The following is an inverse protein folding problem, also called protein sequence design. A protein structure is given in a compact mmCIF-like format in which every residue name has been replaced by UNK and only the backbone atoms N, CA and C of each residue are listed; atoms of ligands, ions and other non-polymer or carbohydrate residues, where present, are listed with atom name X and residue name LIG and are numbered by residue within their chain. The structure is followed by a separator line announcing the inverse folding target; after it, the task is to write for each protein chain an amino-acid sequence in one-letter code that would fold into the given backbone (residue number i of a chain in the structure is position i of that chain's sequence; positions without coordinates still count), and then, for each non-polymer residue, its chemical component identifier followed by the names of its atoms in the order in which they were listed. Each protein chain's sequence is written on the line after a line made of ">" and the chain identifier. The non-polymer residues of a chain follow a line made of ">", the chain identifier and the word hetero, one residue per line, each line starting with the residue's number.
data_IF_134760986192
#
_entry.id   IF_134760986192
#
_cell.length_a   1.000
_cell.length_b   1.000
_cell.length_c   1.000
_cell.angle_alpha   90.00
_cell.angle_beta   90.00
_cell.angle_gamma   90.00
#
_symmetry.space_group_name_H-M   'P 1'
#
loop_
_entity.id
_entity.type
_entity.pdbx_description
1 polymer ?
#
# COMPACT_ATOMS: atom_id res chain seq x y z
N UNK A 1 51.37 63.19 20.42
CA UNK A 1 50.42 63.29 21.15
C UNK A 1 49.07 62.67 20.97
N UNK A 2 48.75 62.23 20.47
CA UNK A 2 46.83 61.90 19.82
C UNK A 2 46.58 60.29 19.56
N UNK A 3 46.70 59.62 20.63
CA UNK A 3 45.85 58.03 20.38
C UNK A 3 44.15 58.19 19.84
N UNK A 4 44.21 57.35 18.67
CA UNK A 4 43.06 57.22 18.13
C UNK A 4 42.90 55.86 17.98
N UNK A 5 41.20 55.93 18.66
CA UNK A 5 40.86 54.53 18.81
C UNK A 5 40.26 53.95 17.62
N UNK A 6 40.50 52.51 17.63
CA UNK A 6 40.27 52.01 16.41
C UNK A 6 38.93 51.08 17.01
N UNK A 7 37.60 51.76 16.55
CA UNK A 7 36.01 50.83 17.28
C UNK A 7 36.12 50.15 16.21
N UNK A 8 36.43 48.49 16.28
CA UNK A 8 35.95 47.54 15.30
C UNK A 8 34.46 47.00 16.28
N UNK A 9 33.75 47.71 14.42
CA UNK A 9 32.55 46.74 14.71
C UNK A 9 32.14 45.48 14.08
N UNK A 10 32.20 44.96 15.18
CA UNK A 10 31.57 43.48 14.85
C UNK A 10 30.33 43.29 14.78
N UNK A 11 29.64 43.10 13.00
CA UNK A 11 28.36 42.77 12.72
C UNK A 11 28.18 41.78 13.29
N UNK A 12 27.09 41.34 14.37
CA UNK A 12 26.95 39.96 14.67
C UNK A 12 25.73 39.45 13.42
N UNK A 13 25.87 38.59 12.97
CA UNK A 13 24.84 37.76 11.84
C UNK A 13 23.95 37.18 13.05
N UNK A 14 23.05 37.47 14.00
CA UNK A 14 21.82 36.97 14.14
C UNK A 14 21.78 35.90 12.90
N UNK A 15 21.89 34.59 13.10
CA UNK A 15 21.05 33.53 12.03
C UNK A 15 19.97 33.16 12.91
N UNK A 16 18.85 33.29 12.29
CA UNK A 16 17.45 33.67 13.19
C UNK A 16 16.94 32.39 12.87
N UNK A 17 17.20 31.39 14.21
CA UNK A 17 16.68 30.08 14.73
C UNK A 17 15.64 29.46 13.70
N UNK A 18 14.69 30.44 12.33
CA UNK A 18 13.49 30.30 12.10
C UNK A 18 14.15 29.85 10.31
N UNK A 19 14.84 29.18 10.13
CA UNK A 19 15.88 29.24 8.87
C UNK A 19 16.25 27.88 8.74
N UNK A 20 16.63 26.99 10.21
CA UNK A 20 16.70 25.60 10.10
C UNK A 20 15.49 24.62 10.19
N UNK A 21 14.47 25.46 10.54
CA UNK A 21 13.01 24.65 10.76
C UNK A 21 12.31 24.26 9.18
N UNK A 22 13.16 24.78 7.97
CA UNK A 22 12.35 24.29 6.54
C UNK A 22 12.76 22.83 5.71
N UNK A 23 13.49 21.94 6.52
CA UNK A 23 14.09 20.64 5.83
C UNK A 23 13.21 19.32 6.57
N UNK A 24 12.43 19.74 8.11
CA UNK A 24 12.29 18.01 8.34
C UNK A 24 10.71 17.96 8.19
N UNK A 25 9.90 18.43 6.93
CA UNK A 25 8.68 17.79 6.36
C UNK A 25 8.79 16.23 6.28
N UNK A 26 8.91 15.61 7.58
CA UNK A 26 7.99 14.10 6.98
C UNK A 26 7.72 13.83 6.27
N UNK A 27 8.35 12.53 5.36
CA UNK A 27 8.04 12.17 3.92
C UNK A 27 6.66 10.90 3.96
N UNK A 28 5.76 11.67 3.44
CA UNK A 28 4.34 10.64 3.57
C UNK A 28 4.99 9.40 2.49
N UNK A 29 4.61 8.17 3.21
CA UNK A 29 4.82 6.97 2.37
C UNK A 29 3.36 6.00 2.12
N UNK A 30 3.12 5.63 0.51
CA UNK A 30 1.99 4.84 0.57
C UNK A 30 2.63 3.51 0.55
N UNK A 31 2.24 2.97 1.62
CA UNK A 31 2.33 1.10 1.34
C UNK A 31 0.82 0.54 0.94
N UNK A 32 1.49 0.02 -0.35
CA UNK A 32 0.52 -0.74 -1.52
C UNK A 32 0.26 -2.21 -1.47
N UNK A 33 -0.18 -2.93 -0.75
CA UNK A 33 -0.50 -4.69 -0.70
C UNK A 33 -1.25 -4.95 -1.50
N UNK A 34 -0.83 -5.43 -2.26
CA UNK A 34 -1.76 -6.74 -3.05
C UNK A 34 -2.05 -7.86 -2.86
N UNK A 35 -3.79 -8.28 -2.61
CA UNK A 35 -4.03 -9.81 -1.94
C UNK A 35 -4.32 -10.21 -3.42
N UNK A 36 -3.23 -10.74 -3.77
CA UNK A 36 -3.37 -11.47 -4.86
C UNK A 36 -3.61 -12.76 -4.96
N UNK A 37 -4.55 -13.06 -6.13
CA UNK A 37 -5.48 -13.83 -6.91
C UNK A 37 -7.06 -13.87 -6.29
N UNK A 38 -7.16 -12.89 -6.42
CA UNK A 38 -8.88 -12.31 -5.72
C UNK A 38 -9.23 -12.71 -4.37
N UNK A 39 -9.14 -11.94 -3.43
CA UNK A 39 -9.36 -12.22 -2.24
C UNK A 39 -11.22 -12.07 -2.32
N UNK A 40 -11.77 -13.19 -1.82
CA UNK A 40 -12.93 -13.02 -1.60
C UNK A 40 -13.84 -12.04 -0.06
N UNK A 41 -14.73 -11.15 -0.97
CA UNK A 41 -15.13 -10.08 -0.28
C UNK A 41 -15.92 -10.30 0.91
N UNK A 42 -16.91 -11.35 0.54
CA UNK A 42 -17.94 -11.69 1.20
C UNK A 42 -17.59 -12.56 2.70
N UNK A 43 -16.34 -12.98 2.36
CA UNK A 43 -15.97 -13.94 3.38
C UNK A 43 -15.12 -12.71 4.13
N UNK A 44 -14.32 -11.76 4.01
CA UNK A 44 -13.89 -10.97 4.27
C UNK A 44 -14.51 -9.91 5.02
N UNK A 45 -15.24 -8.59 4.14
CA UNK A 45 -16.34 -7.97 5.00
C UNK A 45 -17.56 -8.68 4.88
N UNK A 46 -18.51 -9.05 6.11
CA UNK A 46 -19.43 -10.36 5.74
C UNK A 46 -20.84 -9.41 6.11
N UNK A 47 -21.89 -9.23 5.20
CA UNK A 47 -23.37 -9.07 5.70
C UNK A 47 -23.75 -9.72 5.69
N UNK A 48 -23.57 -10.22 7.43
CA UNK A 48 -24.39 -11.55 8.52
C UNK A 48 -25.97 -10.66 8.30
N UNK A 49 -25.94 -9.59 8.34
CA UNK A 49 -27.71 -9.60 8.77
C UNK A 49 -28.39 -9.95 7.31
N UNK A 50 -27.85 -10.02 6.04
CA UNK A 50 -28.53 -10.31 4.23
C UNK A 50 -28.31 -12.04 4.30
N UNK A 51 -29.62 -12.70 4.60
CA UNK A 51 -30.32 -13.90 4.61
C UNK A 51 -29.31 -14.16 3.01
N UNK A 52 -29.37 -13.84 2.09
CA UNK A 52 -28.93 -14.52 0.73
C UNK A 52 -27.05 -14.68 1.23
N UNK A 53 -26.41 -14.22 1.78
CA UNK A 53 -25.31 -14.63 2.70
C UNK A 53 -25.09 -15.54 2.72
N UNK A 54 -26.44 -16.37 3.74
CA UNK A 54 -25.57 -18.11 3.99
C UNK A 54 -26.36 -18.75 3.23
N UNK A 55 -27.38 -18.22 2.44
CA UNK A 55 -28.35 -18.79 1.05
C UNK A 55 -27.05 -19.12 -0.06
N UNK A 56 -26.61 -17.98 0.14
CA UNK A 56 -25.41 -18.64 -1.59
C UNK A 56 -24.08 -19.26 -1.12
N UNK A 57 -24.18 -19.32 0.11
CA UNK A 57 -23.19 -19.94 0.52
C UNK A 57 -23.28 -20.91 2.21
N UNK A 58 -23.74 -21.64 1.64
CA UNK A 58 -24.22 -22.96 3.01
C UNK A 58 -23.22 -23.86 3.38
N UNK A 59 -21.86 -23.83 3.11
CA UNK A 59 -21.02 -24.19 3.53
C UNK A 59 -19.95 -23.53 3.63
N UNK A 60 -19.63 -22.12 2.99
CA UNK A 60 -18.92 -20.99 3.24
C UNK A 60 -18.73 -20.03 4.07
N UNK A 61 -20.09 -20.03 4.77
CA UNK A 61 -20.48 -18.92 5.39
C UNK A 61 -19.92 -18.83 6.75
N UNK A 62 -19.05 -17.86 7.20
CA UNK A 62 -19.19 -17.85 8.33
C UNK A 62 -19.90 -17.76 9.85
N UNK A 63 -20.23 -18.69 11.13
CA UNK A 63 -20.98 -18.67 11.52
C UNK A 63 -21.22 -17.34 12.21
N UNK A 64 -22.81 -16.70 12.97
CA UNK A 64 -22.56 -15.81 13.34
C UNK A 64 -22.01 -15.11 14.72
N UNK A 65 -21.57 -16.53 15.49
CA UNK A 65 -21.07 -16.58 16.84
C UNK A 65 -19.56 -16.48 16.93
N UNK A 66 -18.67 -16.65 15.83
CA UNK A 66 -17.32 -16.55 15.75
C UNK A 66 -16.81 -15.05 14.67
N UNK A 67 -18.22 -13.81 14.13
CA UNK A 67 -18.13 -13.06 14.05
C UNK A 67 -17.52 -11.48 14.35
N UNK A 68 -16.28 -11.00 13.84
CA UNK A 68 -16.25 -9.72 14.19
C UNK A 68 -17.03 -8.78 13.97
N UNK A 69 -18.44 -8.44 15.05
CA UNK A 69 -19.20 -7.74 14.26
C UNK A 69 -18.41 -5.77 14.24
N UNK A 70 -18.78 -4.93 12.85
CA UNK A 70 -18.27 -3.72 13.23
C UNK A 70 -19.53 -2.63 13.52
N UNK A 71 -21.39 -3.53 13.16
CA UNK A 71 -22.49 -2.46 13.17
C UNK A 71 -23.51 -3.56 13.18
N UNK A 72 -24.72 -3.54 13.09
CA UNK A 72 -25.84 -4.37 13.10
C UNK A 72 -25.81 -5.51 11.52
N UNK A 73 -25.11 -4.96 10.59
CA UNK A 73 -25.55 -5.54 9.57
C UNK A 73 -24.14 -6.20 9.11
N UNK A 74 -23.25 -5.69 9.62
CA UNK A 74 -21.83 -6.26 8.51
C UNK A 74 -20.71 -6.33 9.52
N UNK A 75 -19.87 -7.49 9.56
CA UNK A 75 -18.57 -8.19 10.17
C UNK A 75 -17.91 -7.86 9.24
N UNK A 76 -16.01 -8.56 10.13
CA UNK A 76 -15.76 -8.92 9.95
C UNK A 76 -15.08 -10.34 9.62
N UNK A 77 -14.38 -11.17 9.12
CA UNK A 77 -14.20 -12.11 9.28
C UNK A 77 -13.06 -12.09 10.55
N UNK A 78 -13.74 -13.43 11.31
CA UNK A 78 -12.88 -13.34 12.65
C UNK A 78 -10.86 -13.14 12.68
N UNK A 79 -10.71 -13.71 11.64
CA UNK A 79 -9.01 -13.81 11.60
C UNK A 79 -8.53 -12.29 11.57
N UNK A 80 -9.54 -11.59 11.12
CA UNK A 80 -9.33 -10.11 11.11
C UNK A 80 -9.38 -9.28 12.50
N UNK A 81 -9.35 -9.75 13.40
CA UNK A 81 -9.63 -9.21 15.00
C UNK A 81 -8.41 -8.06 15.51
N UNK A 82 -7.15 -8.88 14.89
CA UNK A 82 -6.36 -8.10 15.32
C UNK A 82 -6.19 -6.76 15.07
N UNK A 83 -7.14 -5.93 13.98
CA UNK A 83 -7.03 -4.56 13.70
C UNK A 83 -8.25 -4.01 14.44
N UNK A 84 -8.49 -4.51 15.25
CA UNK A 84 -9.77 -4.17 16.32
C UNK A 84 -9.13 -2.83 16.79
N UNK A 85 -7.53 -2.39 17.19
CA UNK A 85 -7.09 -1.28 18.00
C UNK A 85 -7.42 -0.26 16.62
N UNK A 86 -7.30 -0.56 15.83
CA UNK A 86 -7.07 0.41 14.47
C UNK A 86 -8.69 1.21 13.90
N UNK A 87 -9.60 -0.01 14.20
CA UNK A 87 -10.87 0.14 14.07
C UNK A 87 -11.35 1.08 15.18
N UNK A 88 -11.50 0.77 16.36
CA UNK A 88 -11.67 1.58 17.71
C UNK A 88 -10.95 3.26 17.20
N UNK A 89 -9.54 3.41 17.07
CA UNK A 89 -9.05 4.77 16.73
C UNK A 89 -9.34 5.48 15.40
N UNK A 90 -10.82 4.81 15.14
CA UNK A 90 -10.97 5.64 13.47
C UNK A 90 -9.74 5.84 12.59
N UNK A 91 -9.04 4.88 12.51
CA UNK A 91 -7.66 4.48 11.60
C UNK A 91 -7.71 3.35 10.67
N UNK A 92 -8.99 3.04 10.28
CA UNK A 92 -9.33 1.73 9.21
C UNK A 92 -10.84 2.06 8.64
N UNK A 93 -10.64 2.92 6.99
CA UNK A 93 -11.69 2.55 6.54
C UNK A 93 -11.99 1.18 5.62
N UNK A 94 -13.10 1.23 5.23
CA UNK A 94 -13.52 -0.29 4.65
C UNK A 94 -14.22 0.10 3.90
N UNK A 95 -13.30 0.76 2.01
CA UNK A 95 -14.30 0.54 1.10
C UNK A 95 -14.97 -0.67 0.59
N UNK A 96 -16.10 -0.54 0.60
CA UNK A 96 -16.96 -1.50 -0.04
C UNK A 96 -17.25 -1.28 -1.72
N UNK A 97 -17.43 -2.73 -2.01
CA UNK A 97 -17.75 -2.80 -3.71
C UNK A 97 -16.96 -2.49 -4.72
N UNK A 98 -15.91 -1.93 -4.52
CA UNK A 98 -14.70 -1.74 -5.33
C UNK A 98 -14.84 -2.68 -6.63
N UNK A 99 -15.11 -2.31 -7.48
CA UNK A 99 -14.71 -3.14 -9.49
C UNK A 99 -14.56 -1.59 -10.11
N UNK A 100 -15.20 -2.41 -11.45
CA UNK A 100 -15.30 -1.58 -12.48
C UNK A 100 -16.15 -2.16 -13.60
N UNK A 101 -16.88 -0.98 -14.35
CA UNK A 101 -17.25 -1.40 -15.25
C UNK A 101 -16.66 -2.40 -16.14
N UNK A 102 -18.03 -3.58 -17.08
CA UNK A 102 -17.70 -4.46 -17.73
C UNK A 102 -16.38 -5.15 -17.14
N UNK A 103 -16.72 -5.69 -15.81
CA UNK A 103 -14.90 -6.23 -15.53
C UNK A 103 -14.64 -8.00 -15.87
N UNK A 104 -13.52 -7.97 -16.21
CA UNK A 104 -12.45 -9.01 -16.64
C UNK A 104 -12.16 -9.58 -15.30
N UNK A 105 -12.41 -11.34 -15.47
CA UNK A 105 -12.44 -12.34 -14.45
C UNK A 105 -11.17 -12.76 -15.02
N UNK A 106 -9.95 -12.65 -16.14
CA UNK A 106 -8.97 -13.17 -15.89
C UNK A 106 -7.68 -12.46 -15.27
N UNK A 107 -6.78 -13.15 -14.53
CA UNK A 107 -6.14 -12.08 -13.32
C UNK A 107 -5.31 -11.47 -14.32
N UNK A 108 -4.51 -11.58 -15.23
CA UNK A 108 -3.75 -11.01 -16.07
C UNK A 108 -4.47 -9.21 -16.70
N UNK A 109 -5.36 -9.75 -17.06
CA UNK A 109 -6.26 -8.84 -17.78
C UNK A 109 -7.19 -7.48 -16.50
N UNK A 110 -7.50 -8.02 -15.21
CA UNK A 110 -7.95 -7.68 -14.25
C UNK A 110 -6.95 -6.84 -13.54
N UNK A 111 -5.63 -7.47 -13.63
CA UNK A 111 -4.36 -7.01 -12.91
C UNK A 111 -4.61 -6.07 -13.64
N UNK A 112 -3.74 -5.84 -14.92
CA UNK A 112 -3.72 -4.78 -15.74
C UNK A 112 -4.30 -3.44 -16.02
N UNK A 113 -5.66 -3.55 -15.96
CA UNK A 113 -6.67 -2.73 -15.43
C UNK A 113 -6.44 -1.60 -14.05
N UNK A 114 -6.03 -2.73 -13.17
CA UNK A 114 -6.12 -2.24 -11.73
C UNK A 114 -4.77 -1.19 -11.55
N UNK A 115 -3.52 -2.01 -12.18
CA UNK A 115 -2.28 -0.95 -12.00
C UNK A 115 -1.96 0.00 -13.26
N UNK A 116 -2.71 -0.38 -14.23
CA UNK A 116 -2.68 1.22 -14.90
C UNK A 116 -4.05 2.01 -14.95
N UNK A 117 -4.97 1.83 -13.81
CA UNK A 117 -6.03 2.58 -14.41
C UNK A 117 -6.80 3.12 -15.26
N UNK A 118 -6.24 1.81 -16.25
CA UNK A 118 -7.43 1.82 -17.25
C UNK A 118 -8.44 1.93 -17.69
N UNK A 119 -9.22 2.03 -18.95
CA UNK A 119 -10.75 1.50 -19.00
C UNK A 119 -10.57 -0.04 -19.55
N UNK A 120 -11.95 -0.85 -19.02
CA UNK A 120 -11.87 -2.03 -19.50
C UNK A 120 -11.34 -2.49 -20.79
N UNK A 121 -11.60 -1.39 -21.70
CA UNK A 121 -11.64 -2.07 -23.23
C UNK A 121 -10.24 -0.79 -23.94
N UNK A 122 -9.07 -0.34 -22.70
CA UNK A 122 -7.90 0.36 -23.00
C UNK A 122 -7.25 -0.55 -22.20
N UNK A 123 -5.42 -0.25 -23.10
CA UNK A 123 -4.67 -1.07 -22.52
C UNK A 123 -3.37 -0.02 -22.27
N UNK A 124 -2.77 0.19 -21.34
CA UNK A 124 -1.68 1.12 -20.72
C UNK A 124 -0.48 0.34 -20.48
N UNK A 125 0.69 0.55 -21.49
CA UNK A 125 1.85 0.42 -20.79
C UNK A 125 2.58 1.00 -19.73
N UNK A 126 1.85 2.13 -18.83
CA UNK A 126 2.12 2.58 -18.01
C UNK A 126 1.68 2.47 -16.79
N UNK A 127 2.18 2.47 -15.43
CA UNK A 127 1.16 2.14 -14.01
C UNK A 127 0.61 3.34 -13.60
N UNK A 128 -0.57 3.30 -12.85
CA UNK A 128 -1.11 5.01 -12.55
C UNK A 128 -0.07 5.32 -11.46
N UNK A 129 0.76 5.01 -10.67
CA UNK A 129 1.57 5.35 -9.84
C UNK A 129 2.86 6.08 -10.57
N UNK A 130 2.77 5.38 -11.49
CA UNK A 130 4.34 6.27 -12.60
C UNK A 130 3.77 7.35 -13.42
N UNK A 131 2.49 7.18 -13.54
CA UNK A 131 1.72 8.05 -14.68
C UNK A 131 1.24 9.34 -13.20
N UNK A 132 1.10 9.06 -12.32
CA UNK A 132 0.79 10.66 -10.98
C UNK A 132 1.72 10.91 -9.97
N UNK A 133 3.30 10.11 -9.53
CA UNK A 133 4.03 10.53 -9.23
C UNK A 133 4.82 11.36 -9.59
N UNK A 134 4.99 12.80 -8.99
CA UNK A 134 5.99 14.13 -10.15
C UNK A 134 7.98 12.84 -9.74
N UNK A 135 8.29 13.72 -10.78
CA UNK A 135 9.78 13.03 -10.65
C UNK A 135 10.52 13.48 -10.09
N UNK A 136 11.44 12.62 -9.22
CA UNK A 136 12.20 12.94 -7.91
C UNK A 136 13.70 12.69 -8.59
N UNK A 137 14.71 13.56 -8.92
CA UNK A 137 16.14 13.03 -9.85
C UNK A 137 16.86 12.66 -8.68
N UNK A 138 16.88 12.76 -7.28
CA UNK A 138 17.93 12.14 -6.52
C UNK A 138 17.82 11.31 -5.82
N UNK A 139 16.43 10.78 -5.52
CA UNK A 139 15.96 10.11 -4.18
C UNK A 139 15.24 8.81 -4.62
N UNK A 140 15.12 8.01 -4.03
CA UNK A 140 14.75 6.54 -4.25
C UNK A 140 12.82 7.08 -4.08
N UNK A 141 11.99 6.86 -4.97
CA UNK A 141 10.58 7.36 -5.23
C UNK A 141 10.18 6.17 -4.59
N UNK A 142 10.51 4.72 -4.57
CA UNK A 142 9.54 3.62 -4.63
C UNK A 142 10.41 2.50 -4.20
N UNK A 143 10.04 1.61 -3.36
CA UNK A 143 10.61 -0.03 -2.70
C UNK A 143 9.85 -0.65 -2.78
N UNK A 144 10.27 -1.81 -3.87
CA UNK A 144 9.89 -3.09 -4.15
C UNK A 144 10.00 -4.07 -3.12
N UNK A 145 9.23 -4.94 -2.38
CA UNK A 145 9.17 -6.11 -1.68
C UNK A 145 9.00 -7.22 -2.99
N UNK A 146 9.45 -7.43 -3.82
CA UNK A 146 9.29 -8.74 -5.03
C UNK A 146 10.57 -8.41 -6.11
N UNK A 147 9.84 -8.96 -7.35
CA UNK A 147 10.81 -8.97 -8.76
C UNK A 147 10.38 -7.59 -9.07
N UNK A 148 9.02 -7.29 -9.53
CA UNK A 148 8.34 -5.99 -10.05
C UNK A 148 6.94 -5.64 -9.30
N UNK A 149 6.73 -4.42 -9.71
CA UNK A 149 5.51 -3.91 -9.38
C UNK A 149 4.73 -3.33 -10.44
N UNK A 150 3.75 -4.15 -11.33
CA UNK A 150 3.26 -2.78 -12.66
C UNK A 150 2.68 -1.87 -11.80
N UNK A 151 2.35 -1.43 -11.54
CA UNK A 151 1.93 -0.09 -10.84
C UNK A 151 2.82 0.86 -10.66
N UNK A 152 4.12 0.89 -10.60
CA UNK A 152 5.44 1.40 -11.16
C UNK A 152 5.67 0.92 -12.42
N UNK A 153 5.74 0.72 -13.24
CA UNK A 153 5.61 0.49 -14.64
C UNK A 153 5.50 1.55 -15.25
N UNK A 154 6.58 1.85 -16.72
CA UNK A 154 6.80 2.83 -17.42
C UNK A 154 7.20 4.55 -16.32
N UNK A 155 7.23 5.37 -16.92
CA UNK A 155 7.23 6.83 -15.98
C UNK A 155 9.50 6.75 -15.86
N UNK A 156 9.80 7.72 -15.36
CA UNK A 156 10.99 7.61 -15.09
C UNK A 156 10.92 7.77 -13.11
N UNK A 157 10.58 6.99 -12.70
CA UNK A 157 10.24 6.63 -11.14
C UNK A 157 11.67 5.77 -11.00
N UNK A 158 12.15 6.82 -9.91
CA UNK A 158 13.30 5.53 -9.53
C UNK A 158 13.16 4.88 -8.32
N UNK A 159 12.81 3.32 -8.40
CA UNK A 159 12.89 2.66 -7.71
C UNK A 159 13.83 1.49 -7.60
N UNK A 160 13.87 0.51 -6.35
CA UNK A 160 14.37 -0.56 -5.59
C UNK A 160 13.90 -1.29 -5.92
N UNK A 161 14.19 -2.54 -6.35
CA UNK A 161 13.11 -4.08 -6.07
C UNK A 161 14.43 -4.96 -5.00
N UNK A 162 13.76 -5.15 -4.13
CA UNK A 162 14.31 -6.29 -3.04
C UNK A 162 13.51 -7.57 -2.62
N UNK A 163 14.33 -8.28 -2.30
CA UNK A 163 13.45 -9.25 -1.87
C UNK A 163 13.57 -9.35 0.05
N UNK A 164 14.32 -8.67 0.21
CA UNK A 164 14.52 -8.29 1.91
C UNK A 164 15.44 -6.97 2.18
N UNK A 165 15.61 -5.99 2.92
CA UNK A 165 16.38 -4.96 3.48
C UNK A 165 17.51 -5.73 3.93
N UNK A 166 17.82 -6.42 4.63
CA UNK A 166 18.69 -7.25 4.60
C UNK A 166 19.84 -7.52 4.09
N UNK A 167 18.81 -8.64 2.82
CA UNK A 167 19.62 -9.02 1.89
C UNK A 167 20.36 -8.43 0.60
N UNK A 168 19.37 -6.59 0.66
CA UNK A 168 20.14 -5.71 -0.22
C UNK A 168 21.02 -5.22 0.58
N UNK A 169 21.04 -5.35 1.71
CA UNK A 169 22.29 -4.59 2.58
C UNK A 169 23.20 -5.12 2.73
N UNK A 170 23.39 -6.82 2.45
CA UNK A 170 24.52 -7.61 2.56
C UNK A 170 25.11 -7.79 0.71
N UNK A 171 24.60 -7.44 0.05
CA UNK A 171 24.79 -7.83 -1.48
C UNK A 171 25.57 -6.91 -1.75
N UNK A 172 26.74 -7.43 -2.54
CA UNK A 172 28.19 -6.89 -3.38
C UNK A 172 27.39 -6.29 -4.23
N UNK A 173 26.63 -4.73 -4.54
CA UNK A 173 26.61 -4.02 -5.69
C UNK A 173 27.63 -4.01 -6.65
N UNK A 174 27.52 -3.83 -8.03
CA UNK A 174 28.62 -3.39 -8.95
C UNK A 174 29.13 -1.75 -8.47
N UNK A 175 30.35 -2.05 -8.88
CA UNK A 175 31.55 -0.71 -8.62
C UNK A 175 30.92 0.10 -9.87
N UNK A 176 30.37 1.08 -8.89
CA UNK A 176 30.47 2.43 -10.29
C UNK A 176 31.34 2.81 -10.77
N UNK A 177 31.18 2.51 -12.23
CA UNK A 177 33.03 2.97 -13.55
C UNK A 177 32.28 4.54 -13.81
N UNK A 178 33.10 5.20 -14.36
CA UNK A 178 33.00 6.54 -14.58
C UNK A 178 32.41 6.47 -16.11
N UNK A 179 31.29 6.87 -16.50
CA UNK A 179 31.08 7.28 -18.13
C UNK A 179 32.36 7.73 -18.54
N UNK A 180 32.13 6.67 -20.06
CA UNK A 180 33.12 7.39 -21.30
C UNK A 180 32.02 8.31 -21.83
N UNK A 181 33.20 9.48 -22.20
CA UNK A 181 33.07 11.13 -22.59
C UNK A 181 31.75 10.34 -24.11
N UNK A 182 32.04 9.07 -24.89
CA UNK A 182 30.99 8.95 -25.81
C UNK A 182 29.81 8.19 -25.52
N UNK A 183 29.12 7.84 -23.90
CA UNK A 183 27.95 7.15 -23.32
C UNK A 183 27.25 7.97 -24.00
N UNK A 184 26.49 6.47 -24.40
CA UNK A 184 25.02 6.48 -24.48
C UNK A 184 23.92 7.04 -23.76
N UNK A 185 22.47 7.33 -24.32
CA UNK A 185 21.57 7.63 -22.83
C UNK A 185 21.21 6.84 -22.21
N UNK A 186 21.44 5.26 -22.99
CA UNK A 186 21.28 4.11 -21.99
C UNK A 186 22.00 3.93 -21.23
N UNK A 187 23.31 3.85 -21.23
CA UNK A 187 24.42 3.78 -20.61
C UNK A 187 24.48 5.25 -19.35
N UNK A 188 23.63 6.44 -19.95
CA UNK A 188 23.99 7.11 -18.76
C UNK A 188 22.59 7.19 -17.91
N UNK A 189 21.81 6.23 -18.31
CA UNK A 189 20.28 5.84 -17.38
C UNK A 189 20.73 4.87 -16.81
N UNK A 190 21.17 4.03 -17.41
CA UNK A 190 21.85 2.55 -16.39
C UNK A 190 22.64 2.84 -14.87
N UNK A 191 24.47 3.99 -15.79
CA UNK A 191 24.76 4.64 -14.67
C UNK A 191 23.92 5.55 -13.53
N UNK A 192 22.95 5.98 -13.70
CA UNK A 192 22.18 7.08 -12.71
C UNK A 192 21.68 6.26 -11.85
N UNK A 193 21.13 5.02 -11.91
CA UNK A 193 20.10 3.96 -11.47
C UNK A 193 21.03 3.37 -10.52
N UNK A 194 22.34 2.73 -11.33
CA UNK A 194 23.27 2.60 -10.14
C UNK A 194 23.86 3.27 -9.11
N UNK A 195 23.90 4.72 -9.58
CA UNK A 195 24.68 5.69 -8.72
C UNK A 195 23.53 5.44 -7.53
N UNK A 196 22.49 5.39 -8.02
CA UNK A 196 21.22 6.06 -6.94
C UNK A 196 20.99 5.07 -6.32
N UNK A 197 21.09 3.77 -6.37
CA UNK A 197 21.19 2.72 -5.83
C UNK A 197 22.31 2.16 -4.63
N UNK A 198 23.40 2.27 -5.18
CA UNK A 198 24.62 2.62 -4.25
C UNK A 198 24.31 3.97 -3.18
N UNK A 199 24.08 4.77 -3.18
CA UNK A 199 23.90 5.57 -2.61
C UNK A 199 23.21 5.36 -1.75
N UNK A 200 21.88 4.94 -2.11
CA UNK A 200 20.35 4.15 -0.89
C UNK A 200 21.20 3.18 -0.26
N UNK A 201 21.96 2.51 -0.71
CA UNK A 201 22.23 1.12 -0.08
C UNK A 201 23.35 1.61 1.32
N UNK A 202 24.23 2.74 0.72
CA UNK A 202 24.98 3.11 1.80
C UNK A 202 24.33 4.13 2.86
N UNK A 203 23.30 4.95 2.81
CA UNK A 203 22.71 5.64 3.72
C UNK A 203 21.87 4.67 5.01
N UNK A 204 21.24 3.60 3.64
CA UNK A 204 20.56 2.46 4.89
C UNK A 204 21.70 1.41 5.97
N UNK A 205 22.64 1.22 5.46
CA UNK A 205 23.84 0.66 5.99
C UNK A 205 24.17 1.53 7.16
N UNK A 206 24.09 2.80 6.85
CA UNK A 206 24.72 3.94 7.94
C UNK A 206 23.92 3.70 9.48
N UNK A 207 22.40 3.66 8.72
CA UNK A 207 20.90 3.56 9.83
C UNK A 207 20.80 2.12 10.40
N UNK A 208 21.14 1.22 9.54
CA UNK A 208 20.84 -0.43 9.68
C UNK A 208 21.65 -1.02 11.22
N UNK A 209 22.93 -0.30 11.25
CA UNK A 209 23.93 -0.30 12.32
C UNK A 209 23.07 -0.21 13.61
N UNK A 210 22.31 1.18 13.65
CA UNK A 210 21.12 1.23 14.90
C UNK A 210 20.05 0.65 14.86
N UNK A 211 20.06 -0.02 14.21
CA UNK A 211 18.28 -0.84 13.80
C UNK A 211 18.89 -2.15 14.38
N UNK A 212 19.73 -2.66 13.87
CA UNK A 212 20.45 -4.07 14.61
C UNK A 212 20.45 -4.44 15.67
N UNK A 213 20.35 -3.16 16.53
CA UNK A 213 20.65 -3.20 17.72
C UNK A 213 19.05 -3.65 18.34
N UNK A 214 18.56 -3.62 17.56
CA UNK A 214 16.85 -3.86 18.42
C UNK A 214 15.89 -5.18 18.16
N UNK A 215 16.81 -6.63 18.00
CA UNK A 215 15.88 -7.75 17.55
C UNK A 215 16.24 -8.37 16.37
N UNK A 216 15.92 -9.62 17.04
CA UNK A 216 15.98 -11.03 16.12
C UNK A 216 15.23 -11.03 14.59
N UNK A 217 15.36 -11.38 13.60
CA UNK A 217 14.88 -11.68 12.75
C UNK A 217 14.22 -12.60 12.35
N UNK A 218 12.95 -13.48 13.59
CA UNK A 218 12.31 -14.13 13.51
C UNK A 218 11.17 -14.04 13.64
N UNK A 219 10.79 -12.61 12.79
CA UNK A 219 9.23 -12.09 12.88
C UNK A 219 8.07 -11.32 14.21
N UNK A 220 9.04 -11.94 15.01
CA UNK A 220 8.56 -11.36 16.39
C UNK A 220 7.03 -11.31 16.60
N UNK A 221 6.58 -10.32 16.74
CA UNK A 221 5.08 -9.97 16.84
C UNK A 221 4.37 -9.61 15.39
N UNK A 222 5.11 -9.69 14.26
CA UNK A 222 4.53 -9.67 12.57
C UNK A 222 4.28 -10.44 12.14
N UNK A 223 4.97 -11.74 12.97
CA UNK A 223 5.00 -13.30 12.95
C UNK A 223 5.64 -13.61 11.64
N UNK A 224 5.62 -14.77 11.28
CA UNK A 224 7.30 -15.85 10.54
C UNK A 224 6.94 -15.98 9.17
N UNK A 225 6.35 -15.40 8.51
CA UNK A 225 6.05 -15.23 6.98
C UNK A 225 6.57 -14.64 6.10
N UNK A 226 6.96 -14.25 5.26
CA UNK A 226 7.99 -13.74 4.29
C UNK A 226 6.74 -12.27 4.30
N UNK A 227 5.80 -12.01 3.84
CA UNK A 227 5.08 -11.26 4.14
C UNK A 227 5.18 -10.21 5.26
N UNK A 228 5.01 -10.90 6.48
CA UNK A 228 5.22 -10.14 7.27
C UNK A 228 6.60 -9.86 8.03
N UNK A 229 8.06 -10.49 7.32
CA UNK A 229 9.09 -10.24 7.75
C UNK A 229 9.54 -8.94 6.35
N UNK A 230 8.82 -8.61 5.21
CA UNK A 230 8.77 -7.65 4.70
C UNK A 230 7.76 -6.36 5.13
N UNK A 231 7.00 -6.63 5.42
CA UNK A 231 6.09 -5.38 6.44
C UNK A 231 6.62 -5.06 7.71
N UNK A 232 7.78 -5.88 8.15
CA UNK A 232 8.42 -5.20 9.18
C UNK A 232 9.74 -4.47 8.45
N UNK A 233 10.44 -5.33 7.48
CA UNK A 233 11.61 -4.25 7.02
C UNK A 233 11.24 -3.00 6.28
N UNK A 234 9.76 -2.64 5.89
CA UNK A 234 8.74 -1.46 5.56
C UNK A 234 8.88 -0.97 6.68
N UNK A 235 8.57 -1.28 8.09
CA UNK A 235 8.33 -0.70 9.52
C UNK A 235 9.86 0.02 9.74
N UNK A 236 10.86 -0.62 8.71
CA UNK A 236 12.26 -0.04 9.46
C UNK A 236 12.41 0.90 8.71
N UNK A 237 12.35 0.47 7.18
CA UNK A 237 12.70 1.96 6.45
C UNK A 237 11.77 3.40 6.80
N UNK A 238 10.57 2.76 6.82
CA UNK A 238 9.66 4.37 7.05
C UNK A 238 10.61 5.02 8.63
N UNK A 239 10.99 3.97 9.62
CA UNK A 239 11.44 4.45 10.75
C UNK A 239 12.71 5.18 10.70
N UNK A 240 13.24 5.09 9.51
CA UNK A 240 14.80 5.15 9.31
C UNK A 240 15.27 6.73 8.86
N UNK A 241 14.20 7.01 8.74
CA UNK A 241 13.44 8.24 7.78
C UNK A 241 13.85 8.49 6.64
N UNK A 242 14.28 6.97 6.13
CA UNK A 242 14.88 6.94 4.47
C UNK A 242 13.17 6.35 3.85
N UNK A 243 12.38 6.69 4.18
CA UNK A 243 11.05 6.06 3.57
C UNK A 243 10.93 6.77 2.30
N UNK A 244 10.51 5.90 1.16
CA UNK A 244 10.28 6.51 -0.11
C UNK A 244 9.07 6.82 0.14
N UNK A 245 7.99 7.45 -0.89
CA UNK A 245 7.05 7.89 -1.52
C UNK A 245 5.85 6.77 -1.52
N UNK A 246 6.38 5.66 -2.21
CA UNK A 246 5.47 4.25 -1.96
C UNK A 246 6.69 3.07 -2.07
N UNK A 247 6.13 2.30 -1.06
CA UNK A 247 6.39 0.76 -0.84
C UNK A 247 5.09 -0.11 -1.25
N UNK A 248 5.57 -1.14 -2.36
CA UNK A 248 4.49 -2.14 -2.41
C UNK A 248 5.06 -3.73 -1.96
N UNK A 249 3.88 -4.34 -1.57
CA UNK A 249 4.32 -6.11 -1.14
C UNK A 249 2.93 -6.96 -1.87
N UNK A 250 3.33 -7.80 -1.79
CA UNK A 250 2.07 -9.09 -2.35
C UNK A 250 2.20 -10.15 -1.07
N UNK A 251 0.88 -10.21 -0.50
CA UNK A 251 0.40 -11.35 -0.10
C UNK A 251 -0.28 -12.21 -0.79
N UNK A 252 0.25 -13.30 -1.43
CA UNK A 252 -0.33 -14.33 -2.40
C UNK A 252 -1.24 -15.43 -1.80
N UNK A 253 -2.09 -16.29 -2.75
CA UNK A 253 -2.75 -17.40 -2.16
C UNK A 253 -4.12 -16.79 -2.47
N UNK A 254 -4.73 -15.84 -2.38
CA UNK A 254 -6.26 -15.59 -2.57
C UNK A 254 -6.88 -16.26 -3.71
N UNK A 255 -6.55 -16.83 -4.79
CA UNK A 255 -6.94 -18.18 -5.70
C UNK A 255 -7.45 -19.26 -5.08
N UNK A 256 -8.78 -18.77 -4.35
CA UNK A 256 -9.47 -19.84 -3.29
C UNK A 256 -10.10 -20.70 -3.62
N UNK A 257 -10.28 -21.34 -5.19
CA UNK A 257 -10.83 -22.20 -5.72
C UNK A 257 -11.30 -23.42 -4.87
N UNK A 258 -10.82 -23.88 -3.63
CA UNK A 258 -10.97 -25.00 -2.95
C UNK A 258 -10.46 -24.87 -1.60
N UNK A 259 -11.07 -25.79 -0.72
CA UNK A 259 -10.67 -25.35 0.91
C UNK A 259 -10.82 -23.67 1.42
N UNK A 260 -11.78 -23.31 1.10
CA UNK A 260 -11.60 -21.60 0.71
C UNK A 260 -11.02 -21.08 2.21
N UNK A 261 -12.15 -21.85 3.21
CA UNK A 261 -12.34 -21.49 4.63
C UNK A 261 -11.01 -21.38 5.89
N UNK A 262 -9.93 -22.36 5.75
CA UNK A 262 -8.87 -22.74 6.45
C UNK A 262 -8.00 -21.43 5.11
N UNK A 263 -7.80 -21.82 3.96
CA UNK A 263 -6.69 -20.73 3.46
C UNK A 263 -6.86 -19.36 3.85
N UNK A 264 -8.37 -18.95 3.48
CA UNK A 264 -8.56 -17.34 2.76
C UNK A 264 -8.54 -16.75 4.81
N UNK A 265 -8.53 -17.83 5.73
CA UNK A 265 -9.07 -17.37 7.35
C UNK A 265 -7.12 -17.20 7.69
N UNK A 266 -6.32 -18.42 6.94
CA UNK A 266 -5.29 -18.24 7.35
C UNK A 266 -4.07 -16.65 6.64
N UNK A 267 -4.60 -16.50 5.22
CA UNK A 267 -3.94 -15.31 4.64
C UNK A 267 -4.48 -14.22 5.58
N UNK A 268 -5.57 -14.14 5.94
CA UNK A 268 -6.33 -12.65 7.02
C UNK A 268 -5.54 -12.61 8.28
N UNK A 269 -5.33 -14.09 9.01
CA UNK A 269 -4.46 -14.13 9.98
C UNK A 269 -3.34 -13.35 9.73
N UNK A 270 -2.65 -13.51 8.81
CA UNK A 270 -1.05 -13.23 8.60
C UNK A 270 -0.99 -11.41 8.54
N UNK A 271 -2.38 -11.43 7.81
CA UNK A 271 -2.50 -9.99 7.16
C UNK A 271 -2.50 -9.29 8.10
N UNK A 272 -3.56 -9.69 9.07
CA UNK A 272 -3.90 -9.01 10.17
C UNK A 272 -3.01 -8.66 11.54
N UNK A 273 -2.16 -9.80 11.72
CA UNK A 273 -0.89 -10.00 12.77
C UNK A 273 0.02 -8.79 12.53
N UNK A 274 0.53 -9.14 11.18
CA UNK A 274 1.44 -8.36 10.60
C UNK A 274 1.18 -6.61 10.68
N UNK A 275 0.33 -6.40 10.00
CA UNK A 275 -0.71 -4.71 9.87
C UNK A 275 -0.78 -4.28 11.28
N UNK A 276 -0.86 -5.34 12.21
CA UNK A 276 -1.46 -4.70 13.84
C UNK A 276 0.21 -4.52 14.53
N UNK A 277 1.24 -5.15 14.24
CA UNK A 277 2.37 -4.96 14.76
C UNK A 277 3.05 -3.83 14.20
N UNK A 278 2.76 -3.17 12.60
CA UNK A 278 3.40 -2.58 11.64
C UNK A 278 2.88 -1.16 12.26
N UNK A 279 1.28 -1.10 12.72
CA UNK A 279 1.08 0.22 13.04
C UNK A 279 1.66 0.53 14.39
N UNK A 280 1.57 -0.57 15.22
CA UNK A 280 2.37 -0.28 16.88
C UNK A 280 3.54 0.15 16.80
N UNK A 281 4.37 -0.62 15.52
CA UNK A 281 5.64 -0.20 15.48
C UNK A 281 6.08 1.17 14.90
N UNK A 282 4.95 1.86 13.75
CA UNK A 282 5.03 3.11 13.31
C UNK A 282 4.76 4.29 14.46
N UNK A 283 3.44 4.06 15.44
CA UNK A 283 2.84 4.65 16.43
C UNK A 283 3.94 5.00 17.64
N UNK A 284 4.54 3.94 18.09
CA UNK A 284 6.26 4.04 19.01
C UNK A 284 6.55 5.05 18.51
N UNK A 285 7.44 5.14 16.84
CA UNK A 285 8.93 5.65 16.08
C UNK A 285 7.78 6.86 15.49
N UNK A 286 6.67 7.50 16.06
CA UNK A 286 5.86 8.67 15.61
C UNK A 286 5.70 8.65 14.25
N UNK A 287 5.67 7.64 13.44
CA UNK A 287 5.37 7.92 11.81
C UNK A 287 3.91 7.14 11.03
N UNK A 288 2.90 6.98 12.22
CA UNK A 288 2.21 6.37 11.75
C UNK A 288 0.86 6.90 11.04
N UNK A 289 1.16 8.82 11.19
CA UNK A 289 0.19 9.98 11.10
C UNK A 289 0.87 10.12 9.24
N UNK A 290 2.10 9.65 9.33
CA UNK A 290 2.72 9.63 7.90
C UNK A 290 2.82 8.36 6.65
N UNK A 291 1.90 7.46 7.19
CA UNK A 291 2.05 6.67 6.11
C UNK A 291 0.51 6.04 5.81
N UNK A 292 0.45 5.57 5.08
CA UNK A 292 -0.87 5.45 4.48
C UNK A 292 -0.85 3.70 4.11
N UNK A 293 -1.32 2.67 3.97
CA UNK A 293 -1.42 1.72 4.01
C UNK A 293 -2.99 1.34 3.32
N UNK A 294 -3.05 0.85 1.53
CA UNK A 294 -3.89 0.24 1.10
C UNK A 294 -3.64 -1.43 0.52
N UNK A 295 -4.97 -1.77 0.89
CA UNK A 295 -5.03 -3.02 0.15
C UNK A 295 -5.73 -2.65 -1.04
N UNK A 296 -5.18 -4.13 -1.97
CA UNK A 296 -6.04 -4.12 -3.57
C UNK A 296 -6.05 -5.55 -3.79
N UNK A 297 -6.73 -5.75 -4.83
CA UNK A 297 -7.00 -7.12 -5.15
C UNK A 297 -7.44 -7.00 -6.90
N UNK A 298 -6.72 -7.49 -7.81
CA UNK A 298 -7.55 -7.43 -9.34
C UNK A 298 -8.94 -8.06 -9.58
N UNK A 299 -9.65 -8.92 -8.83
CA UNK A 299 -11.07 -8.55 -8.36
C UNK A 299 -11.16 -9.28 -7.24
N UNK A 300 -12.71 -9.64 -7.12
CA UNK A 300 -13.34 -9.54 -5.96
C UNK A 300 -13.76 -12.02 -6.89
N UNK A 301 -14.92 -12.27 -5.81
CA UNK A 301 -15.15 -13.71 -6.12
C UNK A 301 -16.80 -13.30 -6.46
N UNK A 302 -17.62 -14.22 -6.60
CA UNK A 302 -18.49 -14.76 -7.01
C UNK A 302 -19.26 -14.94 -5.63
N UNK A 303 -20.60 -14.42 -5.57
CA UNK A 303 -21.30 -14.31 -4.70
C UNK A 303 -21.67 -15.81 -3.84
N UNK A 304 -21.76 -16.59 -4.69
CA UNK A 304 -22.46 -18.37 -4.62
C UNK A 304 -20.67 -18.71 -4.40
N UNK A 305 -20.78 -19.65 -3.61
CA UNK A 305 -20.15 -20.99 -3.51
C UNK A 305 -20.23 -22.22 -4.67
N UNK A 306 -18.71 -22.11 -4.72
CA UNK A 306 -18.13 -23.59 -6.06
C UNK A 306 -18.60 -24.69 -5.56
N UNK A 307 -18.72 -26.33 -5.83
CA UNK A 307 -18.45 -27.27 -5.66
C UNK A 307 -17.29 -28.08 -4.70
N UNK A 308 -16.35 -27.11 -5.02
CA UNK A 308 -14.97 -27.70 -4.06
C UNK A 308 -14.74 -26.74 -2.37
N UNK A 309 -15.41 -26.18 -2.21
CA UNK A 309 -15.69 -25.38 -1.19
C UNK A 309 -14.66 -23.93 -0.90
N UNK A 310 -15.03 -23.61 -2.13
CA UNK A 310 -14.26 -22.49 -2.88
C UNK A 310 -15.18 -21.41 -3.70
N UNK A 311 -14.86 -20.19 -4.27
CA UNK A 311 -15.22 -19.64 -4.98
C UNK A 311 -14.54 -19.45 -6.15
N UNK A 312 -15.47 -19.13 -7.42
CA UNK A 312 -14.91 -18.67 -7.99
C UNK A 312 -14.55 -17.47 -8.54
N UNK A 313 -13.99 -16.79 -9.83
CA UNK A 313 -13.62 -15.52 -10.35
C UNK A 313 -15.00 -14.57 -10.27
N UNK A 314 -14.95 -13.58 -9.16
CA UNK A 314 -16.23 -12.68 -9.60
C UNK A 314 -15.07 -11.35 -9.80
N UNK A 315 -16.20 -10.26 -9.23
CA UNK A 315 -15.96 -8.82 -9.56
C UNK A 315 -15.82 -7.67 -8.77
N UNK A 316 -16.74 -7.45 -7.70
CA UNK A 316 -16.66 -6.17 -6.74
C UNK A 316 -15.76 -6.82 -5.82
N UNK A 317 -14.74 -5.98 -4.58
CA UNK A 317 -14.35 -6.46 -3.64
C UNK A 317 -14.55 -5.74 -2.51
N UNK A 318 -14.31 -5.59 -1.28
CA UNK A 318 -13.50 -4.34 -0.56
C UNK A 318 -12.58 -4.25 -0.20
N UNK A 319 -12.24 -3.26 0.06
CA UNK A 319 -10.68 -2.84 0.31
C UNK A 319 -10.13 -1.92 1.92
N UNK A 320 -9.01 -2.23 2.54
CA UNK A 320 -8.79 -1.85 3.25
C UNK A 320 -7.72 -0.39 3.05
N UNK A 321 -8.27 0.93 3.70
CA UNK A 321 -7.66 1.90 4.23
C UNK A 321 -7.21 2.16 5.52
N UNK A 322 -5.76 2.08 6.01
CA UNK A 322 -5.19 2.52 7.19
C UNK A 322 -4.20 3.58 7.37
N UNK A 323 -4.40 4.41 8.09
CA UNK A 323 -3.41 5.24 8.75
C UNK A 323 -3.76 6.27 9.80
N UNK A 324 -2.47 7.00 10.28
CA UNK A 324 -3.01 7.83 11.29
C UNK A 324 -3.87 8.95 11.14
N UNK A 325 -3.69 9.56 9.84
CA UNK A 325 -4.81 10.33 9.32
C UNK A 325 -5.83 9.66 8.01
N UNK A 326 -6.11 8.51 8.30
CA UNK A 326 -7.54 7.98 7.75
C UNK A 326 -8.76 8.22 8.37
N UNK A 327 -9.93 8.54 7.97
CA UNK A 327 -11.50 8.94 8.01
C UNK A 327 -12.00 7.17 8.39
N UNK A 328 -11.80 7.02 9.20
CA UNK A 328 -12.49 5.13 9.68
C UNK A 328 -13.86 5.32 8.96
N UNK A 329 -13.93 3.54 9.44
CA UNK A 329 -15.38 3.51 9.14
C UNK A 329 -16.04 2.61 7.93
N UNK A 330 -16.77 2.68 7.23
CA UNK A 330 -17.28 1.69 6.24
C UNK A 330 -17.75 2.84 5.14
N UNK A 331 -17.23 2.85 4.11
CA UNK A 331 -17.03 4.00 2.92
C UNK A 331 -18.11 2.77 1.51
N UNK A 332 -18.61 3.74 0.93
CA UNK A 332 -19.20 3.39 -0.38
C UNK A 332 -20.39 2.18 0.09
N UNK A 333 -20.79 1.59 -0.39
CA UNK A 333 -21.76 0.80 -0.56
C UNK A 333 -21.84 -0.71 -0.61
N UNK A 334 -22.58 -1.83 0.39
CA UNK A 334 -22.48 -3.22 0.02
C UNK A 334 -22.84 -3.23 -1.03
N UNK A 335 -22.34 -3.99 -1.58
CA UNK A 335 -23.42 -4.59 -3.09
C UNK A 335 -24.18 -5.76 -2.89
N UNK A 336 -25.63 -5.51 -3.56
CA UNK A 336 -27.17 -6.14 -3.03
C UNK A 336 -26.28 -7.74 -3.29
N UNK A 337 -26.86 -8.76 -2.98
CA UNK A 337 -26.74 -10.23 -3.02
C UNK A 337 -27.99 -10.53 -3.63
N UNK A 338 -29.24 -9.59 -3.79
CA UNK A 338 -30.25 -10.11 -4.54
C UNK A 338 -30.29 -9.96 -6.01
N UNK A 339 -29.20 -8.49 -6.37
CA UNK A 339 -29.01 -7.69 -7.82
C UNK A 339 -28.07 -8.43 -7.92
N UNK A 340 -27.53 -9.41 -8.77
CA UNK A 340 -26.47 -9.81 -9.23
C UNK A 340 -26.56 -10.06 -10.50
N UNK A 341 -25.37 -9.94 -11.06
CA UNK A 341 -25.09 -9.73 -12.70
C UNK A 341 -24.34 -10.58 -13.07
N UNK A 342 -24.73 -11.92 -13.90
CA UNK A 342 -24.66 -13.27 -14.29
C UNK A 342 -23.91 -13.65 -13.03
N UNK A 343 -24.42 -14.01 -11.81
CA UNK A 343 -24.22 -14.78 -10.79
C UNK A 343 -23.14 -13.48 -9.79
N UNK A 344 -22.37 -12.17 -10.07
CA UNK A 344 -21.30 -11.56 -9.90
C UNK A 344 -22.30 -10.47 -9.23
N UNK A 345 -21.37 -10.06 -7.81
CA UNK A 345 -21.48 -8.41 -7.39
C UNK A 345 -21.28 -7.64 -8.30
N UNK A 346 -22.33 -6.63 -8.08
CA UNK A 346 -22.79 -5.71 -9.40
C UNK A 346 -21.09 -4.00 -8.38
N UNK A 347 -20.52 -3.63 -8.63
CA UNK A 347 -19.57 -2.92 -7.88
C UNK A 347 -20.48 -1.44 -7.67
N UNK A 348 -20.05 -1.04 -6.77
CA UNK A 348 -21.34 0.13 -6.10
C UNK A 348 -20.10 1.13 -5.96
N UNK A 349 -18.58 1.25 -6.06
CA UNK A 349 -17.29 2.48 -5.94
C UNK A 349 -16.43 2.10 -7.50
N UNK A 350 -16.33 2.71 -7.96
CA UNK A 350 -15.01 2.25 -9.40
C UNK A 350 -14.00 2.78 -8.30
N UNK A 351 -12.93 1.41 -8.84
CA UNK A 351 -11.56 1.56 -7.85
C UNK A 351 -10.81 2.85 -7.81
N UNK A 352 -11.01 3.42 -9.45
CA UNK A 352 -10.13 4.35 -9.90
C UNK A 352 -10.39 6.00 -8.75
N UNK A 353 -11.75 6.02 -8.56
CA UNK A 353 -12.13 6.70 -7.10
C UNK A 353 -11.48 6.40 -5.65
N UNK A 354 -10.63 5.66 -5.38
CA UNK A 354 -9.89 5.24 -4.43
C UNK A 354 -8.84 5.70 -4.76
N UNK A 355 -8.00 5.78 -5.52
CA UNK A 355 -7.13 6.36 -6.12
C UNK A 355 -6.43 7.67 -6.41
N UNK A 356 -8.09 8.50 -7.33
CA UNK A 356 -8.37 9.55 -7.21
C UNK A 356 -7.96 10.44 -5.59
N UNK A 357 -8.39 9.66 -4.58
CA UNK A 357 -8.16 10.00 -3.41
C UNK A 357 -7.05 10.05 -2.93
N UNK A 358 -6.12 9.03 -3.21
CA UNK A 358 -4.50 8.85 -2.63
C UNK A 358 -3.94 10.15 -3.64
N UNK A 359 -3.98 10.40 -4.89
CA UNK A 359 -3.40 11.95 -5.40
C UNK A 359 -3.94 12.70 -4.66
N UNK A 360 -5.30 13.11 -4.55
CA UNK A 360 -5.72 14.77 -4.14
C UNK A 360 -5.38 14.46 -2.77
N UNK A 361 -5.92 13.68 -1.96
CA UNK A 361 -6.08 13.48 -0.14
C UNK A 361 -4.53 13.77 0.57
N UNK A 362 -3.70 12.40 -0.09
CA UNK A 362 -2.86 11.68 0.24
C UNK A 362 -1.63 12.95 0.23
N UNK A 363 -1.31 12.99 -1.36
CA UNK A 363 -0.07 13.72 -2.07
C UNK A 363 -0.59 14.83 -2.23
N UNK A 364 -1.49 15.87 -2.43
CA UNK A 364 -1.90 16.95 -2.63
C UNK A 364 -2.22 17.72 -4.16
N UNK A 365 -1.95 16.68 -4.86
CA UNK A 365 -1.78 16.26 -6.46
C UNK A 365 -3.31 16.98 -7.27
N UNK A 366 -2.65 18.61 -7.86
CA UNK A 366 -3.84 19.13 -8.49
C UNK A 366 -4.29 18.14 -9.43
N UNK A 367 -2.85 17.58 -9.94
CA UNK A 367 -3.10 16.47 -11.34
C UNK A 367 -2.72 15.48 -11.29
N UNK A 368 -3.30 14.46 -11.68
CA UNK A 368 -3.43 13.01 -11.41
C UNK A 368 -3.73 12.52 -12.50
N UNK A 369 -3.05 11.21 -13.03
CA UNK A 369 -3.39 10.52 -14.43
C UNK A 369 -5.29 10.11 -14.42
N UNK A 370 -5.70 10.21 -12.72
CA UNK A 370 -7.27 9.63 -12.90
C UNK A 370 -8.07 10.59 -13.56
N UNK A 371 -8.96 10.65 -14.19
CA UNK A 371 -9.96 11.02 -14.71
C UNK A 371 -10.87 11.45 -13.78
N UNK A 372 -10.63 12.76 -12.79
CA UNK A 372 -11.19 13.14 -11.46
C UNK A 372 -12.73 13.26 -11.87
N UNK A 373 -13.60 13.97 -13.37
CA UNK A 373 -14.55 14.18 -13.60
C UNK A 373 -15.78 13.22 -13.44
N UNK A 374 -15.35 11.64 -14.10
CA UNK A 374 -15.20 10.49 -14.07
C UNK A 374 -15.50 9.58 -12.95
N UNK A 375 -14.26 9.87 -11.94
CA UNK A 375 -14.07 9.10 -10.47
C UNK A 375 -13.72 10.40 -9.64
N UNK A 376 -14.44 10.40 -9.16
CA UNK A 376 -14.73 12.01 -7.88
C UNK A 376 -13.55 10.87 -6.71
N UNK A 377 -13.18 11.56 -5.94
CA UNK A 377 -12.24 11.10 -4.93
C UNK A 377 -13.43 10.57 -4.14
N UNK A 378 -13.06 9.58 -2.88
CA UNK A 378 -13.88 9.29 -1.94
C UNK A 378 -13.36 10.47 -1.18
N UNK A 379 -14.22 10.66 0.28
CA UNK A 379 -13.86 11.58 1.54
C UNK A 379 -12.98 10.42 2.46
N UNK A 380 -11.57 9.69 2.56
CA UNK A 380 -11.08 8.71 2.49
C UNK A 380 -9.70 9.29 4.44
N UNK A 381 -9.26 10.81 3.99
CA UNK A 381 -8.13 11.31 4.62
C UNK A 381 -8.16 12.43 4.91
N UNK A 382 -8.08 12.52 6.25
CA UNK A 382 -7.86 13.95 7.23
C UNK A 382 -7.08 14.51 6.12
N UNK A 383 -6.97 16.05 6.06
CA UNK A 383 -6.01 17.48 6.43
C UNK A 383 -5.21 17.11 6.66
N UNK A 384 -3.93 17.33 6.39
CA UNK A 384 -2.75 17.48 7.27
C UNK A 384 -2.55 18.38 7.85
#
# INVERSE_FOLDING_TARGET
>A
MHRRNFLSLIAGFAVSPAAIAKSNARKQCLLLIELQGGNDGLNTVIPFADKAYSTLRPTLAIKNDKLWKLDEKTALHPSLHKLNDCWQADQLAIVQGLGYENPNRSHFRSHDIWTSASEFDQRKDSGWLADTLPEENSTVQAVIYGNRSSVLQGGELNYISMHRTREFLSAKLPKLQALESNANNSQRHVHSVLKNTLAYQQRLRAVAKSLEAKGPDDGGEFGNNLFAKQLQDAALLISSGLAPSVITLHLKGFDTHANQIERQGKLLENLSTALAAFRAQLIQNGHWDDTLVVTWSEFGRRAGENASGGTDHGTAAPQFVLGGRVKGGLHGQQPSLSELQNDDLVHTVDFRQLYASLAEQWWTLADSSINKKRYPALDLVKSA
#
